data_IF_512266803827
#
_entry.id   IF_512266803827
#
_cell.length_a   1.000
_cell.length_b   1.000
_cell.length_c   1.000
_cell.angle_alpha   90.00
_cell.angle_beta   90.00
_cell.angle_gamma   90.00
#
_symmetry.space_group_name_H-M   'P 1'
#
loop_
_entity.id
_entity.type
_entity.pdbx_description
1 polymer ?
#
# COMPACT_ATOMS: atom_id res chain seq x y z
N UNK A 1 -24.20 2.95 4.32
CA UNK A 1 -23.68 1.69 3.81
C UNK A 1 -22.23 1.93 2.99
N UNK A 2 -21.36 0.64 3.34
CA UNK A 2 -20.29 0.58 2.51
C UNK A 2 -20.11 0.50 0.76
N UNK A 3 -19.58 0.83 0.17
CA UNK A 3 -19.51 1.19 -1.17
C UNK A 3 -17.72 0.38 -1.46
N UNK A 4 -16.86 1.26 -1.00
CA UNK A 4 -15.42 0.50 -1.18
C UNK A 4 -15.00 -0.16 -0.47
N UNK A 5 -14.49 -1.58 -1.04
CA UNK A 5 -13.94 -2.55 -0.10
C UNK A 5 -12.41 -2.30 -0.45
N UNK A 6 -11.40 -1.96 0.30
CA UNK A 6 -9.64 -1.75 0.73
C UNK A 6 -9.19 -2.93 1.10
N UNK A 7 -7.69 -3.40 0.21
CA UNK A 7 -7.30 -4.60 0.84
C UNK A 7 -5.84 -4.08 0.52
N UNK A 8 -5.40 -4.17 1.63
CA UNK A 8 -3.67 -4.77 1.77
C UNK A 8 -3.59 -5.88 0.91
N UNK A 9 -2.42 -6.03 0.74
CA UNK A 9 -1.86 -7.12 -0.54
C UNK A 9 -1.17 -8.54 0.08
N UNK A 10 0.33 -8.20 0.29
CA UNK A 10 1.21 -8.90 0.74
C UNK A 10 0.70 -9.61 2.18
N UNK A 11 0.30 -10.07 3.00
CA UNK A 11 -0.08 -10.80 4.30
C UNK A 11 -1.57 -10.80 4.51
N UNK A 12 -2.32 -10.40 3.02
CA UNK A 12 -4.07 -9.91 3.88
C UNK A 12 -4.75 -10.90 2.34
N UNK A 13 -4.15 -10.47 1.57
CA UNK A 13 -5.02 -10.86 0.10
C UNK A 13 -4.49 -12.00 -0.06
N UNK A 14 -3.13 -11.93 0.28
CA UNK A 14 -2.05 -12.69 -0.52
C UNK A 14 -1.34 -13.35 0.76
N UNK A 15 -1.04 -14.88 0.98
CA UNK A 15 -1.08 -15.77 1.64
C UNK A 15 0.74 -15.79 1.58
N UNK A 16 1.68 -16.58 2.34
CA UNK A 16 3.18 -16.14 2.82
C UNK A 16 3.92 -16.43 1.53
N UNK A 17 2.65 -17.64 0.82
CA UNK A 17 3.12 -18.15 -0.67
C UNK A 17 3.18 -16.89 -1.96
N UNK A 18 2.64 -15.74 -1.52
CA UNK A 18 2.43 -14.83 -2.60
C UNK A 18 0.94 -14.76 -3.60
N UNK A 19 0.38 -15.90 -3.04
CA UNK A 19 -0.60 -16.68 -3.86
C UNK A 19 -2.37 -16.05 -3.30
N UNK A 20 -2.92 -15.48 -3.78
CA UNK A 20 -4.56 -15.24 -3.32
C UNK A 20 -5.36 -16.26 -3.36
N UNK A 21 -5.64 -17.31 -1.82
CA UNK A 21 -6.35 -18.17 -2.09
C UNK A 21 -7.66 -18.12 -2.73
N UNK A 22 -8.38 -18.91 -3.04
CA UNK A 22 -9.73 -19.97 -3.60
C UNK A 22 -10.89 -18.71 -2.96
N UNK A 23 -10.71 -18.81 -2.07
CA UNK A 23 -11.85 -18.15 -1.09
C UNK A 23 -11.90 -16.96 -1.08
N UNK A 24 -10.93 -16.43 -0.94
CA UNK A 24 -10.71 -14.90 -0.80
C UNK A 24 -11.36 -14.64 -2.27
N UNK A 25 -10.11 -14.61 -3.45
CA UNK A 25 -10.58 -14.85 -4.82
C UNK A 25 -11.96 -14.73 -5.07
N UNK A 26 -12.81 -15.45 -4.89
CA UNK A 26 -14.46 -15.53 -5.01
C UNK A 26 -15.06 -14.45 -4.36
N UNK A 27 -14.87 -14.38 -3.02
CA UNK A 27 -15.23 -13.84 -2.49
C UNK A 27 -15.09 -12.11 -2.79
N UNK A 28 -14.31 -11.59 -3.51
CA UNK A 28 -13.30 -10.27 -3.96
C UNK A 28 -14.21 -10.30 -5.65
N UNK A 29 -14.79 -11.27 -6.10
CA UNK A 29 -15.28 -11.19 -7.75
C UNK A 29 -16.15 -10.91 -7.30
N UNK A 30 -17.33 -11.88 -6.44
CA UNK A 30 -18.16 -11.91 -6.17
C UNK A 30 -18.88 -10.35 -5.43
N UNK A 31 -18.14 -9.67 -4.29
CA UNK A 31 -18.41 -8.35 -4.36
C UNK A 31 -18.09 -7.62 -5.34
N UNK A 32 -17.33 -7.57 -6.09
CA UNK A 32 -17.25 -6.32 -7.53
C UNK A 32 -17.94 -6.61 -8.30
N UNK A 33 -19.17 -8.22 -8.28
CA UNK A 33 -20.24 -8.22 -9.32
C UNK A 33 -21.21 -7.72 -8.23
N UNK A 34 -21.46 -7.63 -7.24
CA UNK A 34 -22.37 -6.81 -6.65
C UNK A 34 -22.36 -5.39 -6.47
N UNK A 35 -21.49 -5.18 -7.06
CA UNK A 35 -21.60 -3.52 -7.32
C UNK A 35 -20.26 -2.49 -6.36
N UNK A 36 -19.67 -3.72 -5.57
CA UNK A 36 -18.50 -2.80 -4.42
C UNK A 36 -17.39 -2.40 -5.11
N UNK A 37 -16.87 -1.17 -5.03
CA UNK A 37 -15.90 -1.13 -5.35
C UNK A 37 -14.24 -1.91 -5.05
N UNK A 38 -13.18 -2.35 -5.44
CA UNK A 38 -12.02 -2.57 -4.78
C UNK A 38 -11.16 -1.69 -4.84
N UNK A 39 -10.19 -1.82 -4.05
CA UNK A 39 -9.19 -0.89 -4.00
C UNK A 39 -7.74 -1.96 -3.58
N UNK A 40 -6.87 -1.72 -4.07
CA UNK A 40 -5.51 -2.21 -3.70
C UNK A 40 -4.61 -1.74 -3.24
N UNK A 41 -4.27 -1.68 -1.69
CA UNK A 41 -3.52 -0.46 -0.69
C UNK A 41 -2.51 -1.25 -0.63
N UNK A 42 -0.95 -0.69 -1.28
CA UNK A 42 -0.28 -1.74 -1.14
C UNK A 42 1.43 -0.78 -1.14
N UNK A 43 2.41 -1.70 -0.44
CA UNK A 43 3.98 -0.81 -0.84
C UNK A 43 4.45 -1.04 -2.07
N UNK A 44 3.66 -2.06 -2.72
CA UNK A 44 4.25 -2.26 -4.27
C UNK A 44 3.71 -1.26 -5.30
N UNK A 45 4.74 -1.24 -6.69
CA UNK A 45 4.80 -0.28 -7.28
C UNK A 45 3.38 -0.61 -8.32
N UNK A 46 2.56 -0.21 -8.75
CA UNK A 46 1.78 -0.39 -9.49
C UNK A 46 1.44 -1.38 -10.29
N UNK A 47 2.58 -1.06 -11.24
CA UNK A 47 3.11 -2.15 -12.30
C UNK A 47 2.95 -3.96 -11.19
N UNK A 48 3.81 -3.67 -10.33
CA UNK A 48 4.17 -5.12 -9.59
C UNK A 48 2.36 -5.46 -8.38
N UNK A 49 1.52 -4.72 -8.51
CA UNK A 49 0.14 -5.20 -8.07
C UNK A 49 -0.39 -5.53 -9.61
N UNK A 50 -0.77 -5.46 -10.23
CA UNK A 50 -0.60 -5.45 -12.18
C UNK A 50 -0.81 -6.70 -12.35
N UNK A 51 0.52 -7.26 -11.81
CA UNK A 51 1.22 -8.58 -11.99
C UNK A 51 0.41 -9.68 -11.28
N UNK A 52 0.45 -8.97 -9.71
CA UNK A 52 -0.12 -10.33 -8.67
C UNK A 52 -1.49 -10.33 -9.29
N UNK A 53 -2.50 -9.23 -9.78
CA UNK A 53 -3.79 -9.30 -9.94
C UNK A 53 -4.31 -9.88 -11.03
N UNK A 54 -2.90 -9.79 -12.00
CA UNK A 54 -3.25 -10.77 -13.29
C UNK A 54 -4.26 -12.37 -13.63
N UNK A 55 -5.05 -11.88 -13.83
CA UNK A 55 -6.03 -13.32 -14.04
C UNK A 55 -7.28 -12.94 -12.88
N UNK A 56 -7.31 -11.55 -12.31
CA UNK A 56 -8.62 -11.42 -11.98
C UNK A 56 -9.65 -11.08 -12.29
N UNK A 57 -9.29 -10.34 -13.54
CA UNK A 57 -10.73 -9.82 -14.66
C UNK A 57 -11.31 -9.10 -14.38
N UNK A 58 -11.61 -8.09 -13.16
CA UNK A 58 -12.40 -7.20 -12.52
C UNK A 58 -11.49 -6.18 -12.67
N UNK A 59 -11.94 -5.24 -12.41
CA UNK A 59 -11.56 -3.00 -11.82
C UNK A 59 -11.77 -3.61 -10.44
N UNK A 60 -10.15 -2.62 -10.52
CA UNK A 60 -9.94 -1.97 -9.27
C UNK A 60 -8.98 -0.97 -9.42
N UNK A 61 -9.14 -0.52 -8.22
CA UNK A 61 -8.56 0.84 -7.96
C UNK A 61 -6.98 0.72 -7.41
N UNK A 62 -5.98 1.22 -7.23
CA UNK A 62 -4.63 0.59 -6.72
C UNK A 62 -4.15 2.04 -5.59
N UNK A 63 -3.66 1.89 -4.79
CA UNK A 63 -3.14 2.61 -3.35
C UNK A 63 -1.95 2.07 -3.61
N UNK A 64 -0.83 2.66 -4.76
CA UNK A 64 0.82 2.20 -4.74
C UNK A 64 1.68 2.77 -4.10
N UNK A 65 3.05 2.03 -3.44
CA UNK A 65 3.99 2.75 -3.08
C UNK A 65 3.74 3.52 -1.84
N UNK A 66 2.34 2.61 -0.99
CA UNK A 66 2.41 2.91 0.55
C UNK A 66 1.63 4.01 0.49
N UNK A 67 1.06 4.81 -0.81
CA UNK A 67 0.09 5.84 -0.61
C UNK A 67 0.62 6.87 -1.72
N UNK A 68 1.81 6.64 -2.15
CA UNK A 68 2.69 7.46 -3.00
C UNK A 68 2.18 7.78 -4.37
N UNK A 69 1.19 6.48 -4.78
CA UNK A 69 0.75 6.70 -6.01
C UNK A 69 -0.37 5.97 -6.11
N UNK A 70 -1.38 6.69 -6.69
CA UNK A 70 -3.33 6.43 -6.78
C UNK A 70 -3.48 5.99 -8.35
N UNK A 71 -3.91 5.09 -8.44
CA UNK A 71 -4.62 4.88 -9.63
C UNK A 71 -6.00 4.68 -9.82
N UNK A 72 -7.00 5.11 -10.47
CA UNK A 72 -7.85 4.71 -10.89
C UNK A 72 -8.13 3.18 -11.17
N UNK A 73 -9.50 2.72 -11.39
CA UNK A 73 -10.06 1.19 -11.75
C UNK A 73 -9.86 1.52 -13.44
N UNK A 74 -8.94 2.34 -14.31
CA UNK A 74 -8.88 2.97 -15.82
C UNK A 74 -7.73 2.90 -15.48
N UNK A 75 -6.60 2.67 -14.87
CA UNK A 75 -5.70 2.69 -14.68
C UNK A 75 -4.88 4.16 -14.75
N UNK A 76 -5.95 4.99 -14.80
CA UNK A 76 -4.80 6.54 -14.58
C UNK A 76 -4.73 6.78 -13.53
N UNK A 77 -2.91 7.71 -13.58
CA UNK A 77 -2.52 7.57 -11.93
C UNK A 77 -3.36 8.96 -11.35
N UNK A 78 -4.12 9.26 -10.97
CA UNK A 78 -4.87 10.31 -10.34
C UNK A 78 -3.81 10.79 -9.58
N UNK A 79 -3.14 10.75 -8.59
CA UNK A 79 -2.29 11.28 -8.00
C UNK A 79 -1.06 10.83 -7.69
N UNK A 80 0.25 11.45 -7.97
CA UNK A 80 1.43 11.43 -7.39
C UNK A 80 2.22 11.98 -6.09
N UNK A 81 3.11 11.11 -4.91
CA UNK A 81 3.72 12.37 -4.22
C UNK A 81 5.32 11.83 -4.77
N UNK A 82 6.48 12.86 -4.39
CA UNK A 82 7.69 12.17 -4.84
C UNK A 82 8.74 13.17 -3.36
N UNK A 83 9.94 13.07 -3.77
CA UNK A 83 10.37 13.46 -2.76
C UNK A 83 10.83 14.79 -3.45
N UNK A 84 11.03 16.14 -2.52
CA UNK A 84 12.22 17.32 -3.07
C UNK A 84 13.61 17.03 -3.50
N UNK A 85 13.79 17.34 -4.89
CA UNK A 85 15.00 16.61 -5.55
C UNK A 85 16.48 16.73 -4.58
N UNK A 86 16.55 17.69 -4.02
CA UNK A 86 17.62 17.90 -2.56
C UNK A 86 17.80 16.51 -1.66
N UNK A 87 16.35 16.26 -1.09
CA UNK A 87 16.08 15.41 0.13
C UNK A 87 16.36 13.87 -0.61
N UNK A 88 15.68 13.33 -1.88
CA UNK A 88 15.73 12.02 -2.76
C UNK A 88 17.32 12.18 -3.19
N UNK A 89 18.40 13.11 -3.43
CA UNK A 89 19.61 12.92 -3.22
C UNK A 89 20.72 12.38 -1.94
N UNK A 90 20.48 13.17 -1.02
CA UNK A 90 20.68 13.32 -0.19
C UNK A 90 20.83 11.74 0.66
N UNK A 91 19.82 11.67 0.74
CA UNK A 91 18.93 10.10 1.37
C UNK A 91 19.92 8.78 0.73
N UNK A 92 20.19 9.27 -0.61
CA UNK A 92 20.83 8.27 -1.33
C UNK A 92 22.88 8.65 -1.04
N UNK A 93 23.36 9.51 -0.75
CA UNK A 93 24.66 10.00 0.08
C UNK A 93 24.32 9.47 1.39
N UNK A 94 23.56 10.01 1.96
CA UNK A 94 23.91 9.52 3.18
C UNK A 94 24.06 8.04 3.80
N UNK A 95 23.24 6.89 2.50
CA UNK A 95 23.46 5.86 2.85
C UNK A 95 24.40 5.25 1.54
N UNK A 96 25.37 5.84 1.17
CA UNK A 96 25.96 4.84 -0.06
C UNK A 96 27.51 4.56 0.89
N UNK A 97 27.51 4.69 2.05
CA UNK A 97 28.72 4.07 2.92
C UNK A 97 28.39 2.46 3.60
N UNK A 98 26.74 1.93 3.47
CA UNK A 98 26.01 0.83 3.85
C UNK A 98 26.18 -0.42 2.69
N UNK A 99 27.32 -1.24 2.77
CA UNK A 99 27.28 -1.92 1.99
C UNK A 99 26.16 -3.17 2.63
N UNK A 100 25.66 -3.25 3.35
CA UNK A 100 24.55 -4.18 3.86
C UNK A 100 23.58 -4.36 3.38
N UNK A 101 23.40 -3.07 3.12
CA UNK A 101 21.91 -2.97 2.60
C UNK A 101 21.60 -2.73 0.81
N UNK A 102 20.71 -3.46 0.19
CA UNK A 102 20.61 -3.46 -1.22
C UNK A 102 19.19 -2.37 -1.14
N UNK A 103 19.48 -1.38 -2.17
CA UNK A 103 18.38 -0.05 -1.88
C UNK A 103 17.51 -0.26 -3.75
N UNK A 104 16.83 0.62 -3.81
CA UNK A 104 16.17 0.66 -4.81
C UNK A 104 15.32 1.94 -4.78
N UNK A 105 15.52 2.89 -5.69
CA UNK A 105 14.94 3.93 -5.71
C UNK A 105 13.39 3.83 -6.92
N UNK A 106 12.44 4.13 -6.24
CA UNK A 106 11.07 3.90 -7.02
C UNK A 106 10.37 5.45 -7.66
N UNK A 107 10.00 5.16 -8.68
CA UNK A 107 9.71 6.09 -8.73
C UNK A 107 7.69 6.32 -9.77
N UNK A 108 7.74 7.18 -9.83
CA UNK A 108 6.14 7.12 -9.73
C UNK A 108 5.49 6.83 -11.27
N UNK A 109 6.23 6.88 -12.13
CA UNK A 109 6.32 6.21 -13.51
C UNK A 109 6.31 4.80 -13.36
N UNK A 110 6.54 4.14 -12.27
CA UNK A 110 6.98 2.63 -12.30
C UNK A 110 8.35 2.14 -12.50
N UNK A 111 9.59 3.09 -12.86
CA UNK A 111 10.59 2.82 -12.90
C UNK A 111 11.13 2.21 -11.61
N UNK A 112 12.01 1.71 -11.68
CA UNK A 112 13.11 1.03 -10.62
C UNK A 112 14.54 1.56 -10.70
N UNK A 113 15.39 2.31 -10.16
CA UNK A 113 16.56 2.76 -10.45
C UNK A 113 17.35 2.09 -9.45
N UNK A 114 19.04 1.63 -9.53
CA UNK A 114 19.46 1.42 -8.09
C UNK A 114 20.85 2.06 -9.00
N UNK A 115 21.69 2.30 -7.92
CA UNK A 115 23.44 2.99 -8.36
C UNK A 115 24.29 1.89 -8.83
N UNK A 116 24.02 0.75 -8.42
CA UNK A 116 24.86 -0.46 -9.17
C UNK A 116 24.06 -1.81 -9.26
N UNK A 117 24.13 -2.30 -10.36
CA UNK A 117 23.45 -4.00 -10.10
C UNK A 117 24.64 -4.95 -9.70
N UNK A 118 24.44 -5.48 -8.91
CA UNK A 118 25.17 -6.79 -7.79
C UNK A 118 24.51 -8.23 -7.68
N UNK A 119 25.26 -9.52 -7.64
CA UNK A 119 24.15 -10.89 -7.52
C UNK A 119 23.43 -10.55 -6.06
N UNK A 120 23.52 -9.57 -5.25
CA UNK A 120 22.48 -9.24 -4.07
C UNK A 120 21.27 -8.85 -4.69
N UNK A 121 21.27 -8.02 -5.59
CA UNK A 121 19.72 -7.46 -5.40
C UNK A 121 18.96 -9.06 -6.34
N UNK A 122 19.35 -9.49 -6.86
CA UNK A 122 18.70 -10.48 -7.78
C UNK A 122 17.39 -11.44 -6.76
N UNK A 123 17.68 -11.67 -5.33
CA UNK A 123 16.26 -12.71 -4.65
C UNK A 123 15.16 -11.29 -4.74
N UNK A 124 15.17 -9.79 -4.42
CA UNK A 124 14.66 -8.73 -4.25
C UNK A 124 14.06 -8.51 -5.47
N UNK A 125 15.07 -8.68 -7.07
CA UNK A 125 14.36 -8.47 -7.97
C UNK A 125 12.95 -9.47 -8.47
N UNK A 126 13.55 -10.81 -8.16
CA UNK A 126 12.52 -11.63 -8.33
C UNK A 126 11.19 -11.38 -7.32
N UNK A 127 11.78 -10.93 -5.83
CA UNK A 127 10.30 -10.66 -5.51
C UNK A 127 9.54 -9.58 -5.95
N UNK A 128 10.22 -8.70 -6.40
CA UNK A 128 9.16 -7.18 -7.03
C UNK A 128 8.70 -7.22 -8.38
N UNK A 129 8.83 -8.48 -8.85
CA UNK A 129 8.50 -8.94 -10.40
C UNK A 129 9.26 -8.27 -11.48
N UNK A 130 10.32 -7.51 -11.34
CA UNK A 130 10.72 -6.16 -11.80
C UNK A 130 12.46 -6.29 -11.48
N UNK A 131 13.01 -5.96 -12.86
CA UNK A 131 14.22 -5.48 -12.69
C UNK A 131 14.82 -4.50 -12.49
N UNK A 132 15.89 -3.77 -11.25
CA UNK A 132 16.22 -2.39 -11.45
C UNK A 132 17.18 -2.24 -12.93
N UNK A 133 17.25 -0.84 -13.05
CA UNK A 133 17.58 -0.21 -13.65
C UNK A 133 18.67 0.27 -13.64
N UNK A 134 20.25 -0.16 -13.66
CA UNK A 134 21.38 0.69 -13.04
C UNK A 134 21.38 2.09 -13.46
N UNK A 135 22.10 2.89 -12.99
CA UNK A 135 22.06 4.57 -13.46
C UNK A 135 22.80 5.07 -12.45
N UNK A 136 24.55 5.30 -12.81
CA UNK A 136 25.73 5.69 -12.57
C UNK A 136 25.19 7.07 -11.87
N UNK A 137 24.96 7.71 -12.42
CA UNK A 137 24.70 9.01 -11.97
C UNK A 137 23.14 9.33 -11.18
N UNK A 138 23.00 8.46 -10.30
CA UNK A 138 21.66 8.74 -9.99
C UNK A 138 21.56 9.90 -8.76
N UNK A 139 22.63 9.86 -8.09
CA UNK A 139 22.30 10.75 -7.00
C UNK A 139 22.18 12.63 -8.05
N UNK A 140 22.90 12.44 -8.85
CA UNK A 140 23.21 13.62 -9.76
C UNK A 140 21.71 14.00 -10.43
N UNK A 141 21.26 12.99 -11.04
CA UNK A 141 20.19 12.86 -11.85
C UNK A 141 19.04 13.17 -10.62
N UNK A 142 18.72 12.86 -9.73
CA UNK A 142 17.57 12.87 -8.74
C UNK A 142 18.02 14.44 -8.01
N UNK A 143 19.08 15.06 -7.85
CA UNK A 143 19.17 16.37 -7.87
C UNK A 143 18.72 17.62 -8.57
N UNK A 144 19.02 17.37 -9.93
CA UNK A 144 18.68 18.03 -10.93
C UNK A 144 17.02 17.88 -11.28
N UNK A 145 16.11 16.73 -10.99
CA UNK A 145 15.18 16.48 -10.41
C UNK A 145 14.76 16.09 -12.25
N UNK A 146 15.47 15.25 -12.98
CA UNK A 146 15.63 14.20 -13.87
C UNK A 146 14.83 12.95 -13.59
N UNK A 147 14.86 12.57 -12.36
CA UNK A 147 14.29 11.30 -11.72
C UNK A 147 13.58 11.68 -10.35
N UNK A 148 12.18 11.55 -10.84
CA UNK A 148 11.57 11.78 -9.78
C UNK A 148 10.75 10.67 -8.84
N UNK A 149 12.16 10.46 -7.55
CA UNK A 149 11.82 9.46 -6.47
C UNK A 149 10.67 9.18 -6.18
N UNK A 150 9.71 8.41 -5.77
CA UNK A 150 8.79 8.26 -5.00
C UNK A 150 9.01 7.47 -3.76
N UNK A 151 9.98 6.60 -3.72
CA UNK A 151 10.08 5.78 -2.50
C UNK A 151 11.45 5.45 -3.02
N UNK A 152 12.26 5.07 -1.72
CA UNK A 152 13.17 4.23 -1.52
C UNK A 152 13.33 3.22 -0.58
N UNK A 153 13.62 2.03 -0.99
CA UNK A 153 13.09 0.87 -0.61
C UNK A 153 14.91 -0.02 0.14
N UNK A 154 14.91 0.01 1.36
CA UNK A 154 16.21 -0.22 1.52
C UNK A 154 15.99 -1.81 2.51
N UNK A 155 16.84 -2.94 1.76
CA UNK A 155 16.54 -4.59 1.85
C UNK A 155 18.01 -5.01 2.62
N UNK A 156 17.84 -5.70 3.72
CA UNK A 156 18.78 -6.34 4.77
C UNK A 156 18.33 -6.48 6.25
N UNK A 157 19.17 -6.86 7.18
CA UNK A 157 19.05 -7.95 7.96
C UNK A 157 17.85 -6.81 8.95
N UNK A 158 17.11 -7.15 9.65
CA UNK A 158 15.65 -6.45 10.63
C UNK A 158 16.38 -5.33 11.62
N UNK A 159 17.72 -6.06 12.25
CA UNK A 159 18.08 -5.45 13.31
C UNK A 159 19.00 -3.88 12.51
N UNK A 160 19.43 -4.08 11.65
CA UNK A 160 20.15 -3.21 10.65
C UNK A 160 18.94 -1.92 10.42
N UNK A 161 18.25 -2.39 9.71
CA UNK A 161 17.08 -1.58 9.32
C UNK A 161 16.38 -0.90 10.29
N UNK A 162 16.31 -1.19 11.35
CA UNK A 162 15.66 -0.25 12.70
C UNK A 162 17.18 0.39 13.00
N UNK A 163 17.98 0.42 13.26
CA UNK A 163 19.12 0.91 13.41
C UNK A 163 18.94 2.31 12.43
N UNK A 164 19.39 1.55 10.88
CA UNK A 164 19.12 3.08 9.62
C UNK A 164 17.68 3.73 9.97
N UNK A 165 16.71 2.96 10.25
CA UNK A 165 15.59 3.89 9.97
C UNK A 165 15.55 4.93 11.12
N UNK A 166 16.16 4.59 12.35
CA UNK A 166 16.13 5.55 13.47
C UNK A 166 17.01 6.69 12.94
N UNK A 167 18.36 6.42 12.56
CA UNK A 167 19.09 7.60 12.03
C UNK A 167 18.98 8.18 10.51
N UNK A 168 17.51 7.66 9.74
CA UNK A 168 17.26 8.39 8.94
C UNK A 168 15.83 9.17 9.33
N UNK A 169 15.67 9.28 10.26
CA UNK A 169 14.56 9.76 10.92
C UNK A 169 15.27 10.49 11.34
N UNK A 170 16.38 10.64 12.30
CA UNK A 170 16.55 11.84 12.97
C UNK A 170 17.56 13.19 12.06
N UNK A 171 18.12 12.16 11.03
CA UNK A 171 18.89 13.38 9.91
C UNK A 171 17.63 14.12 8.94
N UNK A 172 16.89 13.22 8.69
CA UNK A 172 15.78 13.97 7.52
C UNK A 172 14.41 14.74 8.78
N UNK A 173 14.29 14.56 9.66
CA UNK A 173 13.38 14.79 10.64
C UNK A 173 12.14 15.84 9.93
N UNK A 174 10.99 15.78 9.99
CA UNK A 174 9.92 16.45 9.09
C UNK A 174 10.26 16.58 7.66
N UNK A 175 10.78 15.73 7.11
CA UNK A 175 11.01 15.77 5.27
C UNK A 175 10.64 13.87 5.25
N UNK A 176 10.83 13.44 5.66
CA UNK A 176 10.47 11.82 5.23
C UNK A 176 9.58 10.98 6.25
N UNK A 177 8.77 9.93 6.28
CA UNK A 177 7.98 9.14 6.85
C UNK A 177 8.55 7.93 6.24
N UNK A 178 8.99 6.76 7.32
CA UNK A 178 9.63 5.61 7.31
C UNK A 178 9.19 4.13 8.05
N UNK A 179 8.53 2.99 6.91
CA UNK A 179 8.00 2.14 7.27
C UNK A 179 9.03 0.99 6.97
N UNK A 180 8.74 -0.07 8.56
CA UNK A 180 9.11 -1.68 7.95
C UNK A 180 7.80 -2.09 7.28
N UNK A 181 8.24 -2.26 6.12
CA UNK A 181 7.14 -3.11 5.29
C UNK A 181 7.00 -4.13 5.52
N UNK A 182 8.03 -4.99 5.22
CA UNK A 182 8.43 -6.23 5.80
C UNK A 182 9.58 -6.94 6.57
N UNK A 183 9.65 -8.29 7.09
CA UNK A 183 10.91 -9.27 7.84
C UNK A 183 12.22 -8.26 7.33
N UNK A 184 12.55 -7.43 6.26
CA UNK A 184 13.38 -7.50 5.65
C UNK A 184 13.47 -6.20 4.68
N UNK A 185 12.52 -5.53 4.95
CA UNK A 185 12.59 -4.03 4.45
C UNK A 185 12.06 -2.93 4.85
N UNK A 186 12.70 -1.64 4.50
CA UNK A 186 12.19 -0.70 5.08
C UNK A 186 12.09 0.29 4.09
N UNK A 187 11.06 0.83 3.80
CA UNK A 187 10.30 1.70 2.84
C UNK A 187 10.60 3.18 3.57
N UNK A 188 11.08 3.96 2.76
CA UNK A 188 11.54 5.46 2.45
C UNK A 188 10.42 6.19 1.55
N UNK A 189 9.94 7.12 2.65
CA UNK A 189 8.69 8.33 1.95
C UNK A 189 9.05 9.26 2.17
N UNK A 190 8.44 10.25 0.99
CA UNK A 190 8.17 11.47 1.26
C UNK A 190 7.39 11.99 2.53
N UNK A 191 7.43 12.85 2.96
CA UNK A 191 7.05 13.32 4.18
C UNK A 191 5.08 13.34 3.65
N UNK A 192 4.13 13.32 4.18
CA UNK A 192 2.49 12.90 4.08
C UNK A 192 2.69 11.79 3.46
N UNK A 193 3.23 11.08 3.20
CA UNK A 193 2.79 10.03 2.18
C UNK A 193 2.81 8.58 3.11
N UNK A 194 1.15 8.28 3.24
CA UNK A 194 0.69 6.92 4.10
C UNK A 194 -0.23 6.36 2.98
N UNK A 195 -0.69 5.03 3.26
CA UNK A 195 -1.46 4.52 2.36
C UNK A 195 -3.38 4.87 3.20
N UNK A 196 -3.19 5.59 4.01
CA UNK A 196 -4.53 6.30 4.73
C UNK A 196 -4.70 7.88 4.29
N UNK A 197 -3.35 8.35 3.66
CA UNK A 197 -3.27 9.74 2.59
C UNK A 197 -3.73 9.01 1.33
N UNK A 198 -2.84 8.29 0.72
CA UNK A 198 -3.43 8.22 -0.53
C UNK A 198 -4.79 7.88 -0.83
N UNK A 199 -5.07 6.93 0.25
CA UNK A 199 -6.78 6.64 -0.18
C UNK A 199 -7.92 7.95 0.39
N UNK A 200 -7.28 8.03 1.45
CA UNK A 200 -8.26 9.70 1.92
C UNK A 200 -8.18 10.55 -0.20
N UNK A 201 -7.06 10.18 -0.81
CA UNK A 201 -7.25 11.23 -2.28
C UNK A 201 -8.39 10.17 -2.62
N UNK A 202 -8.25 8.82 -3.17
CA UNK A 202 -8.92 8.04 -3.85
C UNK A 202 -10.42 8.15 -3.29
N UNK A 203 -11.07 8.39 -2.08
CA UNK A 203 -11.93 8.56 -1.90
C UNK A 203 -12.94 10.04 -2.17
N UNK A 204 -11.71 11.05 -1.97
CA UNK A 204 -12.06 12.14 -2.07
C UNK A 204 -12.85 11.95 -3.36
N UNK A 205 -11.89 11.99 -4.72
CA UNK A 205 -11.98 11.80 -5.86
C UNK A 205 -13.87 11.15 -6.63
N UNK A 206 -13.28 9.47 -5.79
CA UNK A 206 -14.85 8.83 -6.05
C UNK A 206 -16.03 9.59 -5.32
N UNK A 207 -16.03 10.85 -4.56
CA UNK A 207 -17.22 11.72 -4.08
C UNK A 207 -17.39 10.61 -3.02
N UNK A 208 -16.86 10.04 -2.15
CA UNK A 208 -17.16 8.73 -0.69
C UNK A 208 -16.84 9.72 0.59
N UNK A 209 -17.27 8.98 1.69
CA UNK A 209 -17.31 9.38 2.50
C UNK A 209 -16.47 8.19 3.46
N UNK A 210 -16.03 8.55 4.47
CA UNK A 210 -15.11 7.76 5.65
C UNK A 210 -16.28 6.20 5.73
N UNK A 211 -17.17 6.39 6.43
CA UNK A 211 -18.00 5.54 6.64
C UNK A 211 -18.60 4.72 5.59
N UNK A 212 -18.41 4.68 4.09
CA UNK A 212 -18.64 4.40 3.08
C UNK A 212 -17.39 3.29 2.62
N UNK A 213 -16.42 3.09 3.53
CA UNK A 213 -15.14 2.91 3.11
C UNK A 213 -14.75 1.52 4.26
N UNK A 214 -14.73 0.57 3.84
CA UNK A 214 -14.19 -0.45 4.58
C UNK A 214 -12.37 -1.09 4.16
N UNK A 215 -11.73 -1.04 5.35
CA UNK A 215 -10.08 -1.59 4.96
C UNK A 215 -9.93 -2.75 5.69
N UNK A 216 -9.46 -3.50 5.42
CA UNK A 216 -8.68 -4.54 5.85
C UNK A 216 -7.47 -5.15 5.29
N UNK A 217 -6.34 -5.21 6.46
CA UNK A 217 -5.09 -5.18 6.69
C UNK A 217 -4.14 -6.30 7.84
N UNK A 218 -3.05 -6.15 7.93
CA UNK A 218 -2.00 -6.87 8.84
C UNK A 218 -1.21 -6.15 9.11
N UNK A 219 -0.23 -4.91 8.48
CA UNK A 219 0.50 -4.35 8.90
C UNK A 219 0.31 -2.91 9.55
N UNK A 220 1.74 -2.50 10.13
CA UNK A 220 1.67 -1.03 10.88
C UNK A 220 1.70 0.05 9.26
N UNK A 221 1.80 -0.41 8.13
CA UNK A 221 1.33 0.67 7.36
C UNK A 221 -0.22 0.96 7.27
N UNK A 222 -1.21 -0.26 7.60
CA UNK A 222 -2.47 -0.23 7.49
C UNK A 222 -3.07 0.50 8.36
N UNK A 223 -2.48 0.71 9.64
CA UNK A 223 -2.99 1.72 10.54
C UNK A 223 -3.09 3.16 10.07
N UNK A 224 -2.82 3.68 9.38
CA UNK A 224 -3.10 4.54 8.32
C UNK A 224 -4.35 5.13 7.78
N UNK A 225 -4.84 3.34 7.16
CA UNK A 225 -6.42 3.44 6.65
C UNK A 225 -7.23 3.18 7.56
N UNK A 226 -6.71 2.43 8.84
CA UNK A 226 -8.07 2.27 9.56
C UNK A 226 -8.47 3.00 10.36
N UNK A 227 -7.80 3.91 10.56
CA UNK A 227 -7.84 5.38 11.16
C UNK A 227 -9.05 6.45 10.24
N UNK A 228 -9.27 6.23 8.90
CA UNK A 228 -10.24 6.33 7.88
C UNK A 228 -11.33 6.20 8.54
N UNK A 229 -11.93 5.14 8.91
CA UNK A 229 -13.38 4.75 8.79
C UNK A 229 -13.28 3.76 9.90
N UNK A 230 -14.30 3.79 10.59
CA UNK A 230 -15.23 2.77 11.68
C UNK A 230 -15.09 1.17 10.89
N UNK A 231 -14.85 0.95 9.29
CA UNK A 231 -15.09 -0.60 9.18
C UNK A 231 -13.47 -0.83 8.69
N UNK A 232 -13.03 -1.17 9.83
CA UNK A 232 -11.31 -1.50 9.55
C UNK A 232 -11.25 -3.56 10.20
N UNK A 233 -10.56 -3.95 9.68
CA UNK A 233 -10.35 -5.34 9.92
C UNK A 233 -9.14 -5.67 9.53
N UNK A 234 -8.46 -6.04 10.77
CA UNK A 234 -7.37 -6.61 11.30
C UNK A 234 -7.40 -8.29 11.14
N UNK A 235 -6.43 -8.59 9.73
CA UNK A 235 -6.14 -9.98 10.22
C UNK A 235 -5.70 -10.68 11.43
N UNK A 236 -6.08 -12.07 11.49
CA UNK A 236 -6.05 -12.38 12.81
C UNK A 236 -4.22 -12.98 13.52
N UNK A 237 -3.97 -13.34 12.18
CA UNK A 237 -2.03 -13.48 12.64
C UNK A 237 -1.54 -11.73 12.49
N UNK A 238 -2.25 -11.06 12.78
CA UNK A 238 -1.04 -9.44 12.54
C UNK A 238 -0.68 -9.06 14.21
N UNK A 239 0.10 -8.34 14.52
CA UNK A 239 0.61 -8.23 15.80
C UNK A 239 -0.72 -7.70 16.74
N UNK A 240 -0.35 -7.83 17.81
CA UNK A 240 -1.17 -7.32 18.53
C UNK A 240 -1.86 -6.00 18.71
N UNK A 241 -0.64 -5.10 18.45
CA UNK A 241 -0.95 -3.70 18.39
C UNK A 241 -1.34 -3.35 16.94
N UNK A 242 -1.36 -3.95 15.81
CA UNK A 242 -2.55 -3.70 14.82
C UNK A 242 -3.89 -4.20 15.27
N UNK A 243 -3.80 -5.32 15.90
CA UNK A 243 -5.62 -5.74 16.17
C UNK A 243 -6.31 -5.31 16.99
N UNK A 244 -5.27 -4.36 18.04
CA UNK A 244 -5.98 -4.03 18.91
C UNK A 244 -6.86 -1.76 18.57
N UNK A 245 -6.11 -1.77 17.26
CA UNK A 245 -6.57 0.05 16.56
C UNK A 245 -7.72 -0.71 15.24
N UNK A 246 -7.67 -1.95 15.01
CA UNK A 246 -8.71 -2.38 13.97
C UNK A 246 -10.05 -2.32 14.67
N UNK A 247 -11.48 -2.04 14.42
CA UNK A 247 -12.71 -2.61 14.75
C UNK A 247 -13.33 -4.07 14.58
N UNK A 248 -12.44 -4.34 13.88
CA UNK A 248 -12.85 -6.44 13.44
C UNK A 248 -11.45 -7.04 13.42
N UNK A 249 -11.61 -8.21 13.94
CA UNK A 249 -10.57 -9.22 13.41
C UNK A 249 -11.17 -10.07 12.57
N UNK A 250 -10.50 -11.10 11.50
CA UNK A 250 -10.48 -11.56 10.48
C UNK A 250 -9.38 -12.95 10.50
N UNK A 251 -9.94 -13.86 10.05
CA UNK A 251 -9.15 -14.98 9.72
C UNK A 251 -8.52 -14.67 7.81
N UNK A 252 -9.69 -14.12 7.16
CA UNK A 252 -9.10 -14.11 5.76
C UNK A 252 -9.98 -12.59 5.31
N UNK A 253 -9.62 -12.62 4.00
CA UNK A 253 -10.53 -11.25 3.32
C UNK A 253 -12.05 -11.63 3.00
N UNK A 254 -12.25 -12.98 2.74
CA UNK A 254 -13.37 -13.73 2.76
C UNK A 254 -14.59 -12.88 4.36
N UNK A 255 -14.25 -13.56 5.31
CA UNK A 255 -14.92 -13.44 6.21
C UNK A 255 -15.10 -11.93 6.52
N UNK A 256 -14.18 -10.73 6.06
CA UNK A 256 -14.12 -9.33 6.50
C UNK A 256 -15.31 -8.86 5.05
N UNK A 257 -15.50 -9.67 4.11
CA UNK A 257 -16.63 -9.24 3.12
C UNK A 257 -17.80 -10.00 3.55
N UNK A 258 -17.75 -10.81 4.28
CA UNK A 258 -19.13 -11.94 4.58
C UNK A 258 -19.71 -10.70 5.28
N UNK A 259 -19.34 -10.28 6.24
CA UNK A 259 -19.35 -9.32 7.18
C UNK A 259 -20.17 -7.69 6.94
N UNK A 260 -19.17 -6.57 6.00
CA UNK A 260 -19.85 -5.94 5.23
C UNK A 260 -20.64 -6.31 4.42
N UNK A 261 -20.94 -7.48 3.73
CA UNK A 261 -22.34 -7.81 3.11
C UNK A 261 -23.20 -7.44 4.20
N UNK A 262 -23.21 -8.64 5.27
CA UNK A 262 -23.96 -8.41 6.58
C UNK A 262 -24.52 -7.16 7.27
N UNK A 263 -23.15 -6.77 7.26
CA UNK A 263 -23.84 -5.20 7.88
C UNK A 263 -24.64 -4.16 6.40
N UNK A 264 -24.35 -4.04 5.08
CA UNK A 264 -25.31 -3.47 4.52
C UNK A 264 -26.50 -3.83 4.12
N UNK A 265 -26.35 -5.10 4.30
CA UNK A 265 -27.76 -6.12 4.65
C UNK A 265 -28.47 -5.07 5.92
N UNK A 266 -28.49 -5.17 6.85
CA UNK A 266 -29.19 -5.07 8.00
C UNK A 266 -29.63 -3.58 7.80
N UNK A 267 -28.51 -2.63 7.44
CA UNK A 267 -28.52 -0.92 6.95
C UNK A 267 -30.01 -0.89 6.37
N UNK A 268 -30.03 -1.53 5.13
CA UNK A 268 -31.16 -1.19 3.77
C UNK A 268 -32.31 -1.67 4.90
N UNK A 269 -32.71 -2.87 5.06
CA UNK A 269 -33.67 -3.25 6.10
C UNK A 269 -34.63 -2.27 7.58
N UNK A 270 -33.00 -1.75 7.64
CA UNK A 270 -33.54 -0.20 8.79
C UNK A 270 -34.12 0.86 7.83
N UNK A 271 -33.49 1.32 7.06
CA UNK A 271 -34.06 2.19 5.55
C UNK A 271 -35.47 2.38 5.42
N UNK A 272 -35.76 0.77 5.11
CA UNK A 272 -37.37 0.46 4.69
C UNK A 272 -38.37 0.86 5.72
N UNK A 273 -37.89 0.70 6.99
CA UNK A 273 -39.15 0.44 8.15
C UNK A 273 -38.92 1.87 8.20
N UNK A 274 -38.52 2.97 7.87
CA UNK A 274 -38.38 4.28 8.39
C UNK A 274 -39.49 5.30 6.98
N UNK A 275 -39.82 4.64 5.84
CA UNK A 275 -40.97 5.02 5.30
C UNK A 275 -42.37 4.62 5.94
N UNK A 276 -43.25 5.80 6.26
CA UNK A 276 -44.69 6.16 6.39
C UNK A 276 -45.04 5.48 5.33
N UNK A 277 -46.05 4.70 5.79
CA UNK A 277 -47.09 3.82 4.81
C UNK A 277 -47.93 5.40 4.08
N UNK A 278 -48.19 5.39 2.84
CA UNK A 278 -48.50 6.00 1.96
C UNK A 278 -50.40 6.33 2.86
N UNK A 279 -49.88 8.37 3.05
CA UNK A 279 -51.20 8.44 3.11
C UNK A 279 -51.85 8.71 2.07
#
# INVERSE_FOLDING_TARGET
>A
MIKLIVSDLDGTLLDHARQMNNRDREAVRTAVDEGFQLCIASGRMYSEIKIVMNGFNHRYHAVGQNGATVHSHDTELMASSVFEPEVSSRLLQATSGYKQFVNFVSCSDDSYYMKKRTDAVLPYEARIFTAGTEHGDLEADLKEDKIRCSKIAYFGEIDELYRLKAELNDQFAGKIETFISDKDCLDVMPLNVSKGIGLSILISKLGLQPNEVACIGDSFNDLSMFALTEHSYAMSGSHADIRNQASHIVDCVADAIDHIKSYNRAFEGNTEMVLPPNA
#
